data_IF_969846032166
#
_entry.id   IF_969846032166
#
_cell.length_a   1.000
_cell.length_b   1.000
_cell.length_c   1.000
_cell.angle_alpha   90.00
_cell.angle_beta   90.00
_cell.angle_gamma   90.00
#
_symmetry.space_group_name_H-M   'P 1'
#
loop_
_entity.id
_entity.type
_entity.pdbx_description
1 polymer ?
#
# COMPACT_ATOMS: atom_id res chain seq x y z
N UNK A 1 6.28 12.42 -17.46
CA UNK A 1 7.57 12.28 -16.49
C UNK A 1 8.38 11.50 -17.04
N UNK A 2 9.67 11.80 -17.67
CA UNK A 2 10.80 10.88 -19.06
C UNK A 2 11.05 9.81 -18.09
N UNK A 3 10.25 8.60 -18.97
CA UNK A 3 10.56 7.31 -18.29
C UNK A 3 11.90 6.45 -19.22
N UNK A 4 12.85 6.58 -18.46
CA UNK A 4 14.02 6.74 -18.08
C UNK A 4 14.34 5.49 -17.14
N UNK A 5 14.69 4.14 -17.65
CA UNK A 5 15.84 3.40 -16.80
C UNK A 5 16.97 3.45 -16.43
N UNK A 6 17.60 3.49 -15.11
CA UNK A 6 18.60 3.68 -14.42
C UNK A 6 19.19 2.43 -14.24
N UNK A 7 20.02 1.64 -14.82
CA UNK A 7 20.79 0.92 -13.67
C UNK A 7 21.41 0.76 -12.60
N UNK A 8 20.99 0.11 -11.82
CA UNK A 8 22.21 -0.18 -10.36
C UNK A 8 22.61 -1.65 -10.55
N UNK A 9 23.78 -1.87 -9.73
CA UNK A 9 24.13 -3.02 -9.82
C UNK A 9 24.48 -2.97 -7.93
N UNK A 10 23.78 -4.27 -7.14
CA UNK A 10 24.03 -4.45 -6.23
C UNK A 10 24.00 -5.82 -6.04
N UNK A 11 24.71 -5.82 -4.59
CA UNK A 11 25.42 -7.55 -4.24
C UNK A 11 24.04 -7.73 -3.13
N UNK A 12 23.38 -9.04 -3.38
CA UNK A 12 22.78 -10.02 -2.39
C UNK A 12 23.07 -10.98 -1.61
N UNK A 13 22.47 -11.08 -0.40
CA UNK A 13 22.66 -12.41 0.18
C UNK A 13 21.91 -13.71 -1.26
N UNK A 14 22.66 -14.76 -0.82
CA UNK A 14 22.77 -15.88 -1.72
C UNK A 14 20.95 -16.80 -1.44
N UNK A 15 20.58 -16.78 0.14
CA UNK A 15 19.48 -17.13 0.92
C UNK A 15 18.67 -16.29 0.53
N UNK A 16 18.29 -14.96 0.10
CA UNK A 16 17.56 -14.16 -0.36
C UNK A 16 17.27 -13.88 -1.95
N UNK A 17 18.79 -14.50 -2.67
CA UNK A 17 18.47 -14.04 -4.26
C UNK A 17 17.75 -15.42 -4.34
N UNK A 18 18.10 -16.79 -3.53
CA UNK A 18 17.32 -18.00 -3.71
C UNK A 18 15.72 -18.19 -3.57
N UNK A 19 15.51 -17.61 -2.68
CA UNK A 19 13.95 -17.17 -1.75
C UNK A 19 13.53 -16.09 -2.67
N UNK A 20 13.62 -15.02 -3.58
CA UNK A 20 13.17 -14.55 -4.42
C UNK A 20 13.19 -15.03 -5.96
N UNK A 21 13.96 -15.78 -6.22
CA UNK A 21 13.89 -17.13 -7.42
C UNK A 21 12.60 -17.87 -7.06
N UNK A 22 12.56 -18.51 -5.97
CA UNK A 22 11.43 -19.40 -5.82
C UNK A 22 10.16 -18.40 -5.61
N UNK A 23 10.43 -17.45 -5.29
CA UNK A 23 8.80 -16.81 -5.22
C UNK A 23 8.60 -16.07 -6.73
N UNK A 24 9.26 -16.12 -7.64
CA UNK A 24 8.98 -15.16 -8.94
C UNK A 24 8.79 -16.67 -10.03
N UNK A 25 9.46 -17.32 -9.55
CA UNK A 25 9.94 -18.43 -10.34
C UNK A 25 10.34 -18.44 -12.29
N UNK A 26 9.52 -18.02 -13.17
CA UNK A 26 9.49 -18.00 -14.09
C UNK A 26 9.91 -16.35 -14.56
N UNK A 27 9.65 -15.60 -13.42
CA UNK A 27 9.40 -14.12 -13.60
C UNK A 27 10.76 -13.41 -14.28
N UNK A 28 10.91 -12.07 -14.16
CA UNK A 28 12.07 -11.34 -14.41
C UNK A 28 12.34 -10.86 -12.67
N UNK A 29 14.04 -10.95 -12.28
CA UNK A 29 14.40 -10.62 -11.11
C UNK A 29 14.42 -9.25 -11.05
N UNK A 30 14.38 -8.52 -12.44
CA UNK A 30 14.39 -6.92 -12.14
C UNK A 30 13.04 -6.62 -11.70
N UNK A 31 12.00 -7.16 -12.90
CA UNK A 31 10.90 -6.63 -12.70
C UNK A 31 10.41 -6.72 -11.13
N UNK A 32 10.28 -7.76 -10.21
CA UNK A 32 10.16 -7.93 -8.96
C UNK A 32 11.11 -6.62 -7.91
N UNK A 33 11.93 -6.58 -8.21
CA UNK A 33 12.97 -5.72 -7.51
C UNK A 33 11.91 -4.50 -7.92
N UNK A 34 12.02 -4.04 -8.85
CA UNK A 34 11.87 -2.58 -8.97
C UNK A 34 9.74 -2.52 -8.56
N UNK A 35 9.32 -3.23 -8.71
CA UNK A 35 8.10 -2.93 -8.00
C UNK A 35 7.97 -3.14 -6.13
N UNK A 36 9.45 -4.52 -5.87
CA UNK A 36 9.60 -4.53 -4.41
C UNK A 36 10.06 -2.88 -4.17
N UNK A 37 10.69 -2.07 -4.87
CA UNK A 37 11.47 -1.01 -4.18
C UNK A 37 10.42 -0.03 -4.39
N UNK A 38 9.68 0.31 -5.41
CA UNK A 38 8.32 1.37 -5.56
C UNK A 38 7.11 0.74 -4.55
N UNK A 39 7.00 -0.08 -3.82
CA UNK A 39 6.43 -0.43 -2.84
C UNK A 39 7.04 -0.27 -1.54
N UNK A 40 8.26 -0.27 -1.09
CA UNK A 40 9.05 -0.45 -0.01
C UNK A 40 8.98 1.61 0.14
N UNK A 41 9.59 2.42 -1.06
CA UNK A 41 9.32 3.93 -1.11
C UNK A 41 8.19 4.19 -0.95
N UNK A 42 6.70 4.01 -1.13
CA UNK A 42 5.77 4.15 -0.86
C UNK A 42 5.28 3.90 0.93
N UNK A 43 5.84 3.04 1.68
CA UNK A 43 5.48 2.44 2.97
C UNK A 43 6.73 3.65 3.45
N UNK A 44 7.56 4.05 3.20
CA UNK A 44 8.45 4.65 3.42
C UNK A 44 7.99 6.35 3.76
N UNK A 45 7.14 6.67 2.64
CA UNK A 45 6.56 8.00 2.38
C UNK A 45 5.38 7.87 3.43
N UNK A 46 4.73 6.77 3.71
CA UNK A 46 3.56 6.49 4.28
C UNK A 46 4.05 6.67 5.81
N UNK A 47 5.00 6.32 6.61
CA UNK A 47 5.54 6.25 7.43
C UNK A 47 6.02 7.47 7.98
N UNK A 48 6.60 8.92 7.46
CA UNK A 48 6.69 9.25 7.32
C UNK A 48 5.72 10.00 7.67
N UNK A 49 4.37 10.43 7.36
CA UNK A 49 3.14 11.02 7.11
C UNK A 49 2.60 10.59 8.42
N UNK A 50 2.16 9.21 8.60
CA UNK A 50 1.72 8.83 10.13
C UNK A 50 2.62 9.56 11.63
N UNK A 51 4.28 9.44 11.27
CA UNK A 51 4.42 9.98 12.18
C UNK A 51 4.53 11.80 12.37
N UNK A 52 4.65 12.48 11.10
CA UNK A 52 4.27 13.50 11.40
C UNK A 52 2.67 13.67 11.98
N UNK A 53 2.13 13.01 12.06
CA UNK A 53 0.18 13.24 12.26
C UNK A 53 0.12 12.58 13.48
N UNK A 54 1.02 11.89 14.35
CA UNK A 54 1.41 11.24 15.65
C UNK A 54 1.84 12.13 16.29
N UNK A 55 3.43 13.30 15.77
CA UNK A 55 3.57 14.52 16.77
C UNK A 55 2.25 15.22 16.73
N UNK A 56 1.65 15.61 15.91
CA UNK A 56 0.67 16.90 16.33
C UNK A 56 -0.36 16.41 16.77
N UNK A 57 -0.64 14.69 16.83
CA UNK A 57 -1.92 14.86 17.38
C UNK A 57 -2.40 13.66 18.72
N UNK A 58 -0.70 12.76 18.92
CA UNK A 58 -0.77 11.90 19.96
C UNK A 58 -0.96 10.39 18.86
N UNK A 59 -0.46 9.54 19.15
CA UNK A 59 -0.57 8.59 18.86
C UNK A 59 -2.35 7.84 18.47
N UNK A 60 -2.61 7.36 17.31
CA UNK A 60 -3.58 6.85 16.97
C UNK A 60 -4.59 5.91 18.24
N UNK A 61 -5.16 5.45 18.38
CA UNK A 61 -6.17 5.20 20.02
C UNK A 61 -7.19 4.07 19.02
N UNK A 62 -6.46 2.59 19.02
CA UNK A 62 -7.66 1.65 17.98
C UNK A 62 -9.36 1.61 19.16
N UNK A 63 -9.14 1.51 19.84
CA UNK A 63 -10.50 1.88 20.48
C UNK A 63 -11.47 2.65 19.69
N UNK A 64 -10.67 3.92 19.62
CA UNK A 64 -11.43 5.36 18.65
C UNK A 64 -11.59 4.91 17.47
N UNK A 65 -10.76 4.55 17.25
CA UNK A 65 -11.23 3.85 15.28
C UNK A 65 -12.19 3.29 15.66
N UNK A 66 -11.99 2.13 15.93
CA UNK A 66 -13.50 0.87 15.82
C UNK A 66 -15.04 1.73 16.35
N UNK A 67 -14.76 2.46 17.26
CA UNK A 67 -16.22 3.20 17.99
C UNK A 67 -16.62 4.29 16.99
N UNK A 68 -15.41 4.71 16.62
CA UNK A 68 -15.75 5.59 14.71
C UNK A 68 -16.35 4.81 13.57
N UNK A 69 -15.41 3.68 13.08
CA UNK A 69 -15.72 2.43 12.42
C UNK A 69 -17.29 2.13 12.57
N UNK A 70 -17.75 2.02 13.94
CA UNK A 70 -18.93 1.48 13.62
C UNK A 70 -20.18 2.32 13.48
N UNK A 71 -19.92 3.67 13.97
CA UNK A 71 -20.79 4.87 13.77
C UNK A 71 -21.11 4.70 11.73
N UNK A 72 -20.20 4.63 10.80
CA UNK A 72 -19.89 5.07 9.96
C UNK A 72 -20.76 3.35 8.99
N UNK A 73 -20.90 2.52 9.93
CA UNK A 73 -21.47 1.25 9.09
C UNK A 73 -22.96 1.19 9.29
N UNK A 74 -23.52 2.07 10.45
CA UNK A 74 -25.01 2.36 10.38
C UNK A 74 -25.69 2.95 9.73
N UNK A 75 -24.84 3.52 8.87
CA UNK A 75 -26.29 4.47 7.35
C UNK A 75 -25.90 3.55 6.02
N UNK A 76 -26.44 2.70 5.93
CA UNK A 76 -26.67 1.69 4.49
C UNK A 76 -27.85 2.35 3.52
N UNK A 77 -28.20 3.71 4.26
CA UNK A 77 -29.99 3.81 3.64
C UNK A 77 -29.98 4.90 2.86
N UNK A 78 -29.20 5.40 1.65
CA UNK A 78 -29.55 6.61 0.58
C UNK A 78 -28.69 6.55 -0.68
N UNK A 79 -28.79 5.18 -0.91
CA UNK A 79 -27.96 5.08 -2.73
C UNK A 79 -28.76 4.00 -3.61
N UNK A 80 -29.72 3.55 -3.61
CA UNK A 80 -30.26 2.77 -4.48
C UNK A 80 -32.10 2.91 -5.33
N UNK A 81 -32.40 3.66 -4.71
CA UNK A 81 -33.70 3.86 -5.30
C UNK A 81 -34.25 4.52 -6.24
N UNK A 82 -33.64 4.69 -7.24
CA UNK A 82 -34.31 5.86 -8.58
C UNK A 82 -33.35 5.54 -9.61
N UNK A 83 -33.17 5.02 -10.04
CA UNK A 83 -32.37 3.78 -11.50
C UNK A 83 -33.17 3.49 -12.18
N UNK A 84 -34.23 2.86 -11.64
CA UNK A 84 -35.45 1.84 -12.32
C UNK A 84 -36.47 2.05 -12.60
N UNK A 85 -37.01 3.51 -12.79
CA UNK A 85 -38.36 3.72 -13.40
C UNK A 85 -37.94 4.82 -14.50
N UNK A 86 -37.49 4.15 -15.82
CA UNK A 86 -38.24 5.22 -17.34
C UNK A 86 -38.66 3.37 -18.52
N UNK A 87 -39.53 3.03 -18.38
CA UNK A 87 -39.86 2.02 -19.87
C UNK A 87 -40.36 3.47 -20.63
#
# INVERSE_FOLDING_TARGET
>A
MSGGTKKFSVTIPEHLAETVQERIGKGSFSAYVSEALMRQVERDDLSELIAAAETQHGPVDPARVEAKGALLQTDPGARDDDRTSAA
#
